data_IF_920817135248
#
_entry.id   IF_920817135248
#
_cell.length_a   1.000
_cell.length_b   1.000
_cell.length_c   1.000
_cell.angle_alpha   90.00
_cell.angle_beta   90.00
_cell.angle_gamma   90.00
#
_symmetry.space_group_name_H-M   'P 1'
#
loop_
_entity.id
_entity.type
_entity.pdbx_description
1 polymer ?
#
# COMPACT_ATOMS: atom_id res chain seq x y z
N UNK A 1 1.01 1.65 -15.70
CA UNK A 1 1.53 0.53 -14.89
C UNK A 1 2.33 0.26 -13.87
N UNK A 2 2.62 0.90 -12.27
CA UNK A 2 3.47 -0.08 -11.84
C UNK A 2 3.50 -1.42 -12.04
N UNK A 3 4.69 -2.45 -11.86
CA UNK A 3 4.92 -3.72 -11.46
C UNK A 3 3.88 -4.22 -10.30
N UNK A 4 4.01 -3.55 -9.40
CA UNK A 4 2.56 -3.73 -8.40
C UNK A 4 1.55 -3.67 -8.93
N UNK A 5 0.85 -2.87 -9.96
CA UNK A 5 -0.61 -3.40 -10.25
C UNK A 5 -0.48 -4.28 -11.22
N UNK A 6 0.47 -4.37 -12.17
CA UNK A 6 0.10 -5.54 -12.90
C UNK A 6 0.44 -7.07 -11.91
N UNK A 7 0.93 -6.88 -11.47
CA UNK A 7 1.32 -8.86 -9.76
C UNK A 7 -0.13 -8.66 -9.49
N UNK A 8 -0.10 -7.37 -9.18
CA UNK A 8 -1.70 -8.00 -8.53
C UNK A 8 -2.93 -8.74 -9.54
N UNK A 9 -2.90 -8.18 -10.66
CA UNK A 9 -3.87 -8.60 -11.80
C UNK A 9 -3.49 -9.94 -12.05
N UNK A 10 -1.71 -9.97 -12.28
CA UNK A 10 -1.81 -11.71 -12.35
C UNK A 10 -1.93 -12.54 -11.40
N UNK A 11 -2.09 -12.13 -10.22
CA UNK A 11 -2.25 -13.26 -9.14
C UNK A 11 -3.70 -13.06 -9.33
N UNK A 12 -4.52 -12.10 -9.22
CA UNK A 12 -5.91 -12.81 -9.44
C UNK A 12 -6.37 -13.23 -10.47
N UNK A 13 -5.95 -13.45 -11.70
CA UNK A 13 -6.52 -14.13 -13.00
C UNK A 13 -5.93 -16.15 -11.99
N UNK A 14 -4.41 -16.07 -11.76
CA UNK A 14 -3.84 -17.47 -11.35
C UNK A 14 -5.06 -17.74 -10.19
N UNK A 15 -5.24 -17.01 -9.03
CA UNK A 15 -6.65 -17.02 -7.86
C UNK A 15 -7.79 -17.89 -8.28
N UNK A 16 -8.69 -16.90 -9.35
CA UNK A 16 -9.41 -17.62 -10.22
C UNK A 16 -9.09 -18.96 -10.63
N UNK A 17 -8.14 -19.08 -11.28
CA UNK A 17 -7.26 -20.27 -11.98
C UNK A 17 -6.23 -20.71 -11.16
N UNK A 18 -6.51 -21.73 -10.67
CA UNK A 18 -5.79 -22.12 -9.70
C UNK A 18 -4.21 -23.37 -10.41
N UNK A 19 -4.90 -23.89 -11.61
CA UNK A 19 -3.77 -24.37 -12.61
C UNK A 19 -3.21 -23.09 -13.33
N UNK A 20 -3.09 -21.91 -13.75
CA UNK A 20 -2.09 -21.28 -14.01
C UNK A 20 -1.19 -20.90 -13.80
N UNK A 21 -0.31 -20.85 -13.95
CA UNK A 21 1.05 -20.68 -14.04
C UNK A 21 1.36 -19.43 -14.58
N UNK A 22 1.88 -18.21 -13.41
CA UNK A 22 2.32 -17.31 -14.36
C UNK A 22 3.46 -16.97 -14.87
N UNK A 23 3.50 -16.74 -15.96
CA UNK A 23 5.30 -17.18 -17.06
C UNK A 23 5.67 -15.96 -17.28
N UNK A 24 6.52 -14.83 -16.59
CA UNK A 24 7.08 -13.65 -17.54
C UNK A 24 7.56 -14.11 -18.82
N UNK A 25 7.24 -13.88 -19.85
CA UNK A 25 8.10 -14.07 -21.09
C UNK A 25 8.35 -12.90 -21.73
N UNK A 26 9.46 -12.48 -22.23
CA UNK A 26 9.68 -11.17 -22.85
C UNK A 26 10.31 -11.90 -24.52
N UNK A 27 9.79 -11.08 -25.14
CA UNK A 27 9.72 -11.06 -26.93
C UNK A 27 10.51 -10.01 -27.39
N UNK A 28 10.75 -9.05 -26.71
CA UNK A 28 11.15 -7.47 -27.28
C UNK A 28 12.57 -7.77 -28.58
N UNK A 29 12.84 -8.80 -28.19
CA UNK A 29 14.06 -9.07 -29.63
C UNK A 29 13.47 -10.34 -30.57
N UNK A 30 12.61 -10.60 -30.28
CA UNK A 30 12.36 -12.15 -30.95
C UNK A 30 11.48 -11.21 -33.01
N UNK A 31 12.35 -11.87 -33.56
CA UNK A 31 12.24 -11.86 -35.26
C UNK A 31 10.79 -12.55 -35.76
N UNK A 32 10.15 -13.46 -34.61
CA UNK A 32 9.37 -14.13 -34.97
C UNK A 32 7.74 -13.52 -34.13
N UNK A 33 6.65 -13.53 -35.19
CA UNK A 33 5.62 -12.57 -34.74
C UNK A 33 4.76 -13.68 -33.75
N UNK A 34 4.39 -13.49 -32.48
CA UNK A 34 4.10 -14.43 -31.71
C UNK A 34 3.24 -15.48 -32.01
N UNK A 35 2.09 -15.27 -32.89
CA UNK A 35 1.28 -16.11 -33.50
C UNK A 35 1.81 -17.18 -34.72
N UNK A 36 3.15 -17.39 -34.40
CA UNK A 36 3.98 -18.33 -35.31
C UNK A 36 4.90 -19.10 -34.00
N UNK A 37 4.42 -19.13 -33.06
CA UNK A 37 5.72 -19.29 -31.73
C UNK A 37 5.10 -20.18 -31.12
N UNK A 38 5.25 -22.06 -31.15
CA UNK A 38 4.79 -22.37 -30.27
C UNK A 38 5.65 -22.76 -28.76
N UNK A 39 4.74 -22.94 -27.73
CA UNK A 39 5.52 -23.21 -26.75
C UNK A 39 5.47 -24.87 -26.13
N UNK A 40 6.36 -25.16 -26.36
CA UNK A 40 6.33 -26.86 -26.24
C UNK A 40 6.35 -26.98 -24.10
N UNK A 41 5.58 -27.42 -23.74
CA UNK A 41 5.26 -27.83 -22.09
C UNK A 41 6.34 -29.24 -22.25
N UNK A 42 7.48 -28.62 -21.27
CA UNK A 42 8.35 -30.25 -21.26
C UNK A 42 7.76 -31.25 -20.27
N UNK A 43 6.99 -32.12 -20.62
CA UNK A 43 6.25 -33.20 -19.78
C UNK A 43 7.50 -34.34 -19.46
N UNK A 44 8.64 -34.28 -19.92
CA UNK A 44 9.86 -35.63 -19.54
C UNK A 44 10.90 -35.12 -19.34
N UNK A 45 11.59 -34.71 -18.34
CA UNK A 45 12.61 -34.96 -17.55
C UNK A 45 12.92 -36.16 -16.08
N UNK A 46 12.24 -37.38 -17.22
CA UNK A 46 12.14 -38.56 -16.22
C UNK A 46 12.62 -39.54 -16.68
N UNK A 47 13.90 -39.38 -17.96
CA UNK A 47 15.39 -40.56 -18.26
C UNK A 47 16.05 -39.73 -18.93
N UNK A 48 17.20 -39.59 -18.04
CA UNK A 48 18.83 -39.56 -18.19
C UNK A 48 19.27 -38.77 -17.30
N UNK A 49 19.70 -39.54 -15.92
CA UNK A 49 20.49 -39.54 -15.19
C UNK A 49 20.77 -41.05 -15.20
N UNK A 50 22.24 -40.84 -16.59
CA UNK A 50 22.77 -42.01 -15.56
C UNK A 50 24.08 -42.08 -16.64
N UNK A 51 25.63 -41.98 -16.65
CA UNK A 51 26.72 -41.92 -17.17
C UNK A 51 27.16 -40.52 -17.55
N UNK A 52 27.68 -39.54 -16.97
CA UNK A 52 29.16 -39.26 -17.24
C UNK A 52 30.38 -39.04 -15.84
N UNK A 53 30.51 -40.17 -15.52
CA UNK A 53 31.93 -39.78 -14.80
C UNK A 53 33.13 -38.84 -15.76
N UNK A 54 33.64 -37.56 -15.03
CA UNK A 54 34.76 -37.26 -15.69
C UNK A 54 35.13 -36.36 -14.00
N UNK A 55 36.39 -37.23 -13.88
CA UNK A 55 37.15 -36.26 -12.52
C UNK A 55 37.61 -34.80 -13.33
N UNK A 56 37.69 -34.28 -12.65
CA UNK A 56 38.50 -32.79 -13.02
C UNK A 56 39.20 -32.61 -11.78
N UNK A 57 40.54 -32.50 -11.51
CA UNK A 57 41.74 -32.19 -10.42
C UNK A 57 41.47 -30.76 -10.35
N UNK A 58 41.48 -30.51 -9.22
CA UNK A 58 41.55 -29.09 -8.53
C UNK A 58 42.88 -28.73 -8.55
N UNK A 59 43.30 -27.33 -9.31
CA UNK A 59 44.14 -26.74 -9.35
C UNK A 59 43.90 -25.65 -8.63
N UNK A 60 44.39 -25.13 -7.71
CA UNK A 60 44.87 -24.28 -6.54
C UNK A 60 44.90 -22.92 -6.88
N UNK A 61 44.85 -21.98 -7.79
CA UNK A 61 45.08 -20.67 -8.07
C UNK A 61 44.71 -19.39 -7.33
N UNK A 62 45.36 -18.83 -6.54
CA UNK A 62 45.74 -18.00 -5.65
C UNK A 62 44.82 -16.74 -6.63
N UNK A 63 43.98 -16.47 -6.39
CA UNK A 63 43.68 -15.15 -6.20
C UNK A 63 43.69 -13.78 -5.49
N UNK A 64 44.37 -12.88 -5.06
CA UNK A 64 44.66 -11.81 -4.68
C UNK A 64 43.66 -11.16 -4.65
N UNK A 65 43.39 -10.80 -3.28
CA UNK A 65 42.00 -10.17 -2.31
C UNK A 65 43.09 -8.11 -2.46
N UNK A 66 42.14 -7.89 -3.63
CA UNK A 66 42.74 -6.37 -3.46
C UNK A 66 41.55 -5.28 -2.82
N UNK A 67 41.96 -5.06 -1.84
CA UNK A 67 40.96 -4.28 -1.41
C UNK A 67 39.96 -3.37 -1.32
N UNK A 68 38.65 -3.52 -0.72
CA UNK A 68 37.40 -2.90 -1.25
C UNK A 68 37.39 -1.46 -0.53
N UNK A 69 37.18 0.03 -1.06
CA UNK A 69 37.45 1.16 -0.36
C UNK A 69 35.90 1.10 0.78
N UNK A 70 36.63 1.78 2.09
CA UNK A 70 35.82 2.13 2.80
C UNK A 70 34.20 2.68 2.89
N UNK A 71 33.33 2.45 2.98
CA UNK A 71 32.03 3.59 2.89
C UNK A 71 32.49 4.97 3.86
N UNK A 72 32.43 5.99 2.61
CA UNK A 72 32.84 7.56 3.48
C UNK A 72 31.02 7.48 4.33
N UNK A 73 31.29 8.14 5.37
CA UNK A 73 30.06 8.61 6.85
C UNK A 73 28.94 9.12 5.51
N UNK A 74 27.64 8.91 6.02
CA UNK A 74 26.35 9.20 4.81
C UNK A 74 26.40 10.91 5.39
N UNK A 75 26.55 11.82 4.58
CA UNK A 75 25.91 13.23 4.48
C UNK A 75 24.60 13.55 5.33
N UNK A 76 24.67 14.31 6.33
CA UNK A 76 23.79 14.50 7.14
C UNK A 76 22.72 16.09 6.50
N UNK A 77 21.31 15.21 6.49
CA UNK A 77 19.88 15.84 6.45
C UNK A 77 19.31 14.92 6.22
N UNK A 78 18.97 13.84 6.76
CA UNK A 78 17.82 12.92 6.63
C UNK A 78 16.66 13.51 7.58
N UNK A 79 15.26 13.83 6.58
CA UNK A 79 14.18 14.71 7.87
C UNK A 79 13.81 12.72 8.05
N UNK A 80 13.73 12.09 9.63
CA UNK A 80 13.79 11.05 9.74
C UNK A 80 12.22 11.27 9.69
N UNK A 81 11.64 9.79 8.64
CA UNK A 81 10.23 9.45 8.96
C UNK A 81 10.04 8.08 9.67
N UNK A 82 8.58 8.85 10.12
CA UNK A 82 7.82 7.68 10.72
C UNK A 82 7.27 7.34 10.18
N UNK A 83 7.39 5.95 10.02
CA UNK A 83 6.59 5.25 9.16
C UNK A 83 4.80 4.25 9.95
N UNK A 84 4.03 4.32 9.46
CA UNK A 84 2.46 4.30 9.80
C UNK A 84 1.38 3.41 8.93
N UNK A 85 1.41 2.61 9.19
CA UNK A 85 0.25 1.30 8.59
C UNK A 85 -0.50 1.71 9.01
N UNK A 86 -1.66 2.11 8.44
CA UNK A 86 -3.49 1.74 8.53
C UNK A 86 -4.13 0.74 8.50
N UNK A 87 -4.62 -0.27 9.37
CA UNK A 87 -5.77 -1.42 9.18
C UNK A 87 -7.11 -1.31 9.58
N UNK A 88 -7.81 -2.08 8.78
CA UNK A 88 -9.07 -1.73 9.74
C UNK A 88 -10.15 -2.11 8.86
N UNK A 89 -11.43 -2.47 8.95
CA UNK A 89 -13.01 -2.93 8.39
C UNK A 89 -12.83 -2.05 7.20
N UNK A 90 -13.59 -2.19 5.90
CA UNK A 90 -14.26 -1.26 4.76
C UNK A 90 -15.43 -0.05 5.90
N UNK A 91 -15.35 0.66 5.48
CA UNK A 91 -16.27 1.93 6.20
C UNK A 91 -15.75 2.08 7.63
N UNK A 92 -14.65 1.88 8.06
CA UNK A 92 -14.37 1.94 9.61
C UNK A 92 -14.06 3.70 9.44
N UNK A 93 -13.05 4.05 8.93
CA UNK A 93 -13.19 5.74 8.67
C UNK A 93 -11.71 6.12 8.78
N UNK A 94 -10.71 5.14 7.92
CA UNK A 94 -9.16 5.57 7.44
C UNK A 94 -9.00 6.32 6.97
N UNK A 95 -9.84 6.71 5.81
CA UNK A 95 -9.41 8.18 5.10
C UNK A 95 -9.92 9.38 5.17
N UNK A 96 -11.38 9.47 6.12
CA UNK A 96 -11.80 10.08 6.73
C UNK A 96 -11.00 10.73 8.56
N UNK A 97 -10.10 9.58 8.85
CA UNK A 97 -9.26 9.74 9.92
C UNK A 97 -7.96 10.42 9.74
N UNK A 98 -7.45 10.45 8.35
CA UNK A 98 -6.40 10.65 7.63
C UNK A 98 -6.90 12.16 7.68
N UNK A 99 -7.93 12.78 7.17
CA UNK A 99 -8.36 14.30 6.74
C UNK A 99 -8.30 14.63 8.11
N UNK A 100 -9.31 14.48 8.80
CA UNK A 100 -9.58 15.22 9.91
C UNK A 100 -8.40 15.27 11.03
N UNK A 101 -7.67 14.50 11.10
CA UNK A 101 -6.00 14.50 11.74
C UNK A 101 -5.95 15.23 11.37
N UNK A 102 -5.09 15.55 9.89
CA UNK A 102 -4.83 16.78 9.12
C UNK A 102 -5.32 18.51 9.66
N UNK A 103 -6.72 18.34 10.11
CA UNK A 103 -7.18 19.48 10.32
C UNK A 103 -7.10 19.85 11.61
N UNK A 104 -7.31 18.71 12.56
CA UNK A 104 -7.43 18.99 14.08
C UNK A 104 -5.60 19.05 14.38
N UNK A 105 -4.27 18.91 13.14
CA UNK A 105 -3.44 19.54 13.58
C UNK A 105 -2.88 20.37 13.25
N UNK A 106 -3.80 21.22 12.37
CA UNK A 106 -3.63 21.93 11.57
C UNK A 106 -4.32 23.95 12.48
N UNK A 107 -5.52 23.52 12.85
CA UNK A 107 -6.01 24.28 13.27
C UNK A 107 -6.82 23.47 14.89
N UNK A 108 -5.98 24.99 15.80
CA UNK A 108 -6.37 24.99 16.96
C UNK A 108 -7.63 24.53 17.44
N UNK A 109 -8.55 25.95 17.02
CA UNK A 109 -10.06 25.95 17.41
C UNK A 109 -10.97 25.55 16.17
N UNK A 110 -12.47 25.09 16.24
CA UNK A 110 -13.28 24.98 15.53
C UNK A 110 -13.39 26.29 15.01
N UNK A 111 -13.56 27.27 15.87
CA UNK A 111 -13.45 28.74 14.92
C UNK A 111 -12.94 29.09 13.76
N UNK A 112 -11.71 28.87 14.35
CA UNK A 112 -10.37 29.06 13.01
C UNK A 112 -10.88 28.33 11.36
N UNK A 113 -10.66 26.90 12.04
CA UNK A 113 -11.33 26.01 10.47
C UNK A 113 -12.48 26.60 10.47
N UNK A 114 -13.59 26.99 10.75
CA UNK A 114 -14.36 27.80 10.28
C UNK A 114 -14.44 28.70 9.12
N UNK A 115 -13.09 29.59 9.39
CA UNK A 115 -12.73 30.89 8.67
C UNK A 115 -11.87 30.72 7.64
N UNK A 116 -11.64 29.03 7.35
CA UNK A 116 -10.45 28.63 6.46
C UNK A 116 -10.72 27.32 5.60
N UNK A 117 -10.55 26.95 4.19
CA UNK A 117 -10.93 26.06 3.58
C UNK A 117 -10.10 24.61 4.63
N UNK A 118 -11.45 23.86 4.34
CA UNK A 118 -10.78 22.48 4.97
C UNK A 118 -9.44 21.36 4.04
N UNK A 119 -8.67 21.48 4.99
CA UNK A 119 -7.54 20.02 4.43
C UNK A 119 -8.12 19.16 3.73
N UNK A 120 -8.02 18.42 2.96
CA UNK A 120 -8.68 17.56 2.57
C UNK A 120 -7.75 17.16 1.15
N UNK A 121 -6.95 15.92 1.47
CA UNK A 121 -6.20 15.45 1.39
C UNK A 121 -6.24 14.10 0.45
N UNK A 122 -7.36 12.89 0.61
CA UNK A 122 -7.99 11.98 -0.24
C UNK A 122 -9.50 12.69 0.03
N UNK A 123 -10.10 12.91 -1.12
CA UNK A 123 -11.91 12.83 -1.11
C UNK A 123 -12.48 12.28 -0.31
N UNK A 124 -13.42 13.20 -0.08
CA UNK A 124 -14.65 12.70 0.99
C UNK A 124 -15.92 12.67 0.42
N UNK A 125 -16.29 12.02 0.77
CA UNK A 125 -18.37 11.43 0.15
C UNK A 125 -18.78 10.38 1.18
N UNK A 126 -20.09 11.76 1.99
CA UNK A 126 -21.12 11.12 2.93
C UNK A 126 -22.54 11.16 2.56
N UNK A 127 -22.88 10.48 3.23
CA UNK A 127 -24.36 10.62 3.35
C UNK A 127 -24.98 11.72 4.80
N UNK A 128 -25.36 12.55 4.42
CA UNK A 128 -26.02 13.20 5.84
C UNK A 128 -27.97 13.52 5.43
N UNK A 129 -28.15 13.11 6.56
CA UNK A 129 -29.90 13.63 6.70
C UNK A 129 -30.06 14.92 6.74
N UNK A 130 -31.12 15.70 6.59
CA UNK A 130 -31.58 16.80 6.80
C UNK A 130 -32.88 17.40 7.54
N UNK A 131 -33.05 18.10 7.60
CA UNK A 131 -34.28 18.11 9.03
C UNK A 131 -35.44 17.12 9.35
N UNK A 132 -35.99 17.27 9.57
CA UNK A 132 -37.07 16.37 10.67
C UNK A 132 -37.78 15.33 9.49
N UNK A 133 -37.73 15.85 7.95
CA UNK A 133 -38.16 14.49 7.07
C UNK A 133 -37.38 13.58 6.43
N UNK A 134 -35.84 13.60 7.58
CA UNK A 134 -34.89 13.13 7.26
C UNK A 134 -34.19 13.08 4.99
N UNK A 135 -34.45 14.54 4.75
CA UNK A 135 -34.27 14.56 3.61
C UNK A 135 -32.71 14.05 3.13
N UNK A 136 -32.35 13.07 2.23
CA UNK A 136 -30.75 12.97 2.03
C UNK A 136 -30.66 13.51 1.05
N UNK A 137 -28.55 13.88 1.73
CA UNK A 137 -27.68 14.86 0.65
C UNK A 137 -26.82 14.13 0.43
N UNK A 138 -26.26 13.66 -0.22
CA UNK A 138 -24.66 13.28 -0.32
C UNK A 138 -23.73 14.55 -0.73
N UNK A 139 -23.02 14.88 0.19
CA UNK A 139 -21.69 15.60 0.58
C UNK A 139 -20.42 14.91 -0.23
N UNK A 140 -20.34 15.75 -0.75
CA UNK A 140 -18.49 15.55 -1.84
C UNK A 140 -17.39 16.63 -1.36
N UNK A 141 -16.66 16.43 -0.95
CA UNK A 141 -15.37 17.73 -1.24
C UNK A 141 -13.80 16.76 -1.60
N UNK A 142 -13.19 18.44 -2.50
CA UNK A 142 -11.84 17.20 -2.35
C UNK A 142 -11.95 17.14 -4.13
N UNK A 143 -10.55 16.88 -4.50
CA UNK A 143 -10.26 16.75 -5.97
C UNK A 143 -10.38 15.20 -6.10
N UNK A 144 -11.21 14.50 -7.42
CA UNK A 144 -12.04 13.41 -7.63
C UNK A 144 -9.84 12.52 -7.59
N UNK A 145 -10.14 11.86 -7.05
CA UNK A 145 -9.02 10.39 -6.98
C UNK A 145 -9.51 8.89 -7.59
N UNK A 146 -9.09 8.49 -8.73
CA UNK A 146 -9.42 7.36 -9.27
C UNK A 146 -8.99 6.25 -7.95
N UNK A 147 -8.58 6.30 -7.16
CA UNK A 147 -8.12 5.62 -6.21
C UNK A 147 -9.20 5.06 -4.92
N UNK A 148 -10.26 5.90 -5.06
CA UNK A 148 -11.16 6.35 -4.15
C UNK A 148 -12.53 6.13 -5.14
N UNK A 149 -13.22 4.97 -4.44
CA UNK A 149 -14.58 4.65 -4.93
C UNK A 149 -15.61 4.76 -4.14
N UNK A 150 -16.54 5.68 -4.18
CA UNK A 150 -17.93 6.14 -3.35
C UNK A 150 -19.13 5.78 -3.56
N UNK A 151 -19.15 5.06 -5.18
CA UNK A 151 -20.47 4.64 -5.52
C UNK A 151 -20.95 3.16 -5.03
N UNK A 152 -19.85 1.89 -4.57
CA UNK A 152 -19.89 0.92 -4.26
C UNK A 152 -20.37 0.84 -2.70
N UNK A 153 -21.64 1.06 -1.94
CA UNK A 153 -21.86 0.48 -0.64
C UNK A 153 -21.49 -1.15 0.00
N UNK A 154 -20.04 -1.21 1.21
CA UNK A 154 -19.67 -1.87 1.59
C UNK A 154 -19.03 -2.68 0.59
N UNK A 155 -18.57 -1.83 -0.15
CA UNK A 155 -16.71 -1.97 -0.42
C UNK A 155 -15.64 -1.49 0.25
N UNK A 156 -14.31 -1.64 0.33
CA UNK A 156 -13.58 -0.70 0.51
C UNK A 156 -13.29 0.71 -0.87
N UNK A 157 -13.55 1.60 -0.05
CA UNK A 157 -13.24 2.84 -0.59
C UNK A 157 -12.32 3.28 -1.14
N UNK A 158 -10.70 2.86 -0.47
CA UNK A 158 -9.54 3.29 -1.14
C UNK A 158 -9.39 1.69 -1.86
N UNK A 159 -8.72 1.65 -3.11
CA UNK A 159 -8.71 0.60 -4.05
C UNK A 159 -7.07 0.53 -4.01
N UNK A 160 -6.11 0.89 -3.95
CA UNK A 160 -4.49 0.23 -3.44
C UNK A 160 -3.91 1.29 -2.39
N UNK A 161 -2.93 0.74 -1.98
CA UNK A 161 -2.53 1.34 -0.96
C UNK A 161 -1.62 2.79 -1.16
N UNK A 162 -1.78 3.69 -0.96
CA UNK A 162 -1.13 5.00 -0.68
C UNK A 162 -0.31 5.80 0.45
N UNK A 163 0.11 6.40 0.50
CA UNK A 163 1.17 7.14 1.27
C UNK A 163 0.80 8.43 0.90
N UNK A 164 0.57 9.56 2.48
CA UNK A 164 0.44 10.45 2.89
C UNK A 164 1.69 11.46 3.45
N UNK A 165 2.10 12.19 3.08
CA UNK A 165 3.49 13.09 4.16
C UNK A 165 2.82 13.95 4.76
N UNK A 166 2.84 14.01 6.61
CA UNK A 166 2.81 15.08 7.24
C UNK A 166 3.78 15.80 8.02
N UNK A 167 4.24 16.98 8.13
CA UNK A 167 5.26 17.46 9.21
C UNK A 167 4.29 17.96 10.43
N UNK A 168 5.54 16.84 11.34
CA UNK A 168 4.81 16.64 12.18
C UNK A 168 5.64 17.26 13.65
N UNK A 169 7.20 17.92 13.11
CA UNK A 169 7.81 18.23 14.13
C UNK A 169 8.61 19.08 13.04
N UNK A 170 9.45 19.96 13.48
CA UNK A 170 10.36 20.63 12.38
C UNK A 170 11.38 19.65 11.74
N UNK A 171 12.13 18.65 12.47
CA UNK A 171 12.79 17.46 12.23
C UNK A 171 12.40 15.87 11.88
N UNK A 172 10.59 16.07 12.17
CA UNK A 172 10.61 14.54 11.52
C UNK A 172 9.15 14.47 10.76
N UNK A 173 8.50 13.51 9.76
CA UNK A 173 8.19 13.67 9.17
C UNK A 173 6.88 12.63 9.37
N UNK A 174 5.56 12.29 9.35
CA UNK A 174 4.66 11.25 9.73
C UNK A 174 4.22 10.59 8.02
N UNK A 175 4.59 9.45 7.77
CA UNK A 175 4.41 8.64 6.70
C UNK A 175 3.33 7.81 7.35
N UNK A 176 2.36 8.73 6.54
CA UNK A 176 0.49 7.72 6.91
C UNK A 176 0.42 6.65 5.34
N UNK A 177 0.52 5.63 5.55
CA UNK A 177 0.12 4.41 4.70
C UNK A 177 -1.30 3.88 4.83
N UNK A 178 -2.22 4.41 3.77
CA UNK A 178 -3.52 4.14 3.51
C UNK A 178 -3.64 2.82 3.09
N UNK A 179 -4.70 1.86 3.17
CA UNK A 179 -4.96 0.28 3.10
C UNK A 179 -6.01 0.76 2.24
N UNK A 180 -6.62 -0.14 1.70
CA UNK A 180 -7.88 -0.73 1.43
C UNK A 180 -8.51 -1.67 2.84
N UNK A 181 -9.71 -1.38 2.63
CA UNK A 181 -10.92 -2.29 4.10
C UNK A 181 -11.05 -3.80 3.77
N UNK A 182 -11.03 -4.31 4.55
CA UNK A 182 -11.18 -5.39 4.28
C UNK A 182 -12.51 -5.99 5.06
N UNK A 183 -13.04 -6.88 4.88
CA UNK A 183 -14.49 -7.16 5.23
C UNK A 183 -15.17 -6.68 3.93
N UNK A 184 -15.06 -6.43 2.91
CA UNK A 184 -15.93 -6.41 2.17
C UNK A 184 -17.02 -6.71 1.46
N UNK A 185 -18.05 -6.61 0.61
CA UNK A 185 -19.08 -7.38 0.02
C UNK A 185 -18.56 -8.23 -1.21
N UNK A 186 -16.92 -8.11 -1.43
CA UNK A 186 -16.83 -9.23 -2.54
C UNK A 186 -16.07 -10.76 -1.93
N UNK A 187 -15.81 -10.75 -0.67
CA UNK A 187 -15.75 -11.46 0.25
C UNK A 187 -14.08 -11.93 1.00
N UNK A 188 -13.72 -12.93 1.65
CA UNK A 188 -12.47 -13.13 1.84
C UNK A 188 -11.20 -13.55 0.46
N UNK A 189 -11.82 -13.61 -0.36
CA UNK A 189 -10.86 -13.93 -1.97
C UNK A 189 -10.39 -12.25 -2.16
N UNK A 190 -11.14 -11.09 -2.41
CA UNK A 190 -10.33 -10.12 -2.06
C UNK A 190 -9.90 -9.20 -0.95
N UNK A 191 -10.21 -9.18 -0.20
CA UNK A 191 -9.39 -9.23 1.15
C UNK A 191 -8.00 -10.13 1.26
N UNK A 192 -7.42 -11.60 0.83
CA UNK A 192 -6.63 -11.66 0.67
C UNK A 192 -5.64 -10.95 -0.54
N UNK A 193 -6.02 -10.82 -1.74
CA UNK A 193 -5.63 -9.81 -2.58
C UNK A 193 -5.59 -8.61 -2.06
N UNK A 194 -5.93 -7.73 -1.00
CA UNK A 194 -5.87 -6.58 -0.52
C UNK A 194 -4.69 -6.40 0.46
N UNK A 195 -4.53 -7.76 1.27
CA UNK A 195 -3.73 -8.02 1.76
C UNK A 195 -2.41 -8.07 1.36
N UNK A 196 -1.97 -9.08 0.44
CA UNK A 196 -1.02 -9.31 -0.73
C UNK A 196 -0.24 -7.50 -1.53
N UNK A 197 -1.00 -6.65 -1.88
CA UNK A 197 -1.26 -5.37 -2.14
C UNK A 197 -0.71 -4.80 -1.19
N UNK A 198 -0.84 -4.90 0.19
CA UNK A 198 0.12 -4.31 1.32
C UNK A 198 0.88 -4.92 1.47
N UNK A 199 0.99 -6.18 1.39
CA UNK A 199 3.04 -6.82 1.21
C UNK A 199 3.53 -6.00 0.35
N UNK A 200 3.21 -6.32 -1.13
CA UNK A 200 3.83 -5.84 -2.29
C UNK A 200 4.04 -4.04 -1.55
N UNK A 201 3.05 -2.94 -0.80
CA UNK A 201 3.90 -1.48 -1.01
C UNK A 201 4.73 -1.64 0.05
N UNK A 202 4.54 -2.20 1.00
CA UNK A 202 5.79 -2.36 1.96
C UNK A 202 6.59 -3.08 1.67
N UNK A 203 7.24 -3.99 0.35
CA UNK A 203 8.29 -4.19 0.27
C UNK A 203 9.59 -3.27 -0.15
N UNK A 204 9.02 -1.91 -0.93
CA UNK A 204 9.83 -0.72 -0.77
C UNK A 204 10.11 -0.21 0.55
N UNK A 205 9.71 -0.27 1.85
CA UNK A 205 9.73 0.16 2.89
C UNK A 205 10.38 -0.85 3.54
N UNK A 206 11.70 -0.34 4.36
CA UNK A 206 12.68 -0.22 5.11
C UNK A 206 12.65 -0.97 6.42
N UNK A 207 11.48 0.09 7.22
CA UNK A 207 11.28 -0.28 8.44
C UNK A 207 9.99 0.64 8.54
N UNK A 208 8.82 -0.13 10.09
CA UNK A 208 7.75 0.45 10.21
C UNK A 208 8.05 1.19 11.80
N UNK A 209 7.27 2.25 12.04
CA UNK A 209 7.28 2.30 13.35
C UNK A 209 5.97 1.97 14.28
N UNK A 210 4.83 2.04 13.47
CA UNK A 210 3.95 1.16 13.73
C UNK A 210 2.36 0.94 13.39
N UNK A 211 1.27 -0.25 13.62
CA UNK A 211 0.48 -0.86 12.80
C UNK A 211 -0.46 -0.43 13.58
N UNK A 212 -1.39 0.81 12.83
CA UNK A 212 -2.49 1.00 13.54
C UNK A 212 -3.70 0.41 12.63
N UNK A 213 -4.28 -0.26 14.08
CA UNK A 213 -5.51 -1.48 13.71
C UNK A 213 -6.82 -0.32 14.28
N UNK A 214 -7.34 -0.41 13.06
CA UNK A 214 -8.89 0.49 13.44
C UNK A 214 -9.86 -0.14 13.32
N UNK A 215 -10.78 0.23 14.97
CA UNK A 215 -12.02 -0.37 15.20
C UNK A 215 -13.20 0.71 15.14
N UNK A 216 -14.59 0.44 15.02
CA UNK A 216 -15.53 1.23 15.92
C UNK A 216 -15.57 0.81 17.35
N UNK A 217 -16.23 1.58 18.70
CA UNK A 217 -16.24 1.55 19.77
C UNK A 217 -17.60 0.59 20.29
N UNK A 218 -18.56 0.37 19.18
CA UNK A 218 -19.58 -0.30 19.72
C UNK A 218 -19.93 -1.83 18.89
N UNK A 219 -19.29 -2.23 18.21
CA UNK A 219 -19.57 -3.19 18.02
C UNK A 219 -20.19 -4.46 18.69
N UNK A 220 -21.01 -5.20 18.06
CA UNK A 220 -22.34 -6.34 18.94
C UNK A 220 -20.56 -7.44 18.80
N UNK A 221 -19.96 -7.52 17.36
CA UNK A 221 -19.34 -8.84 16.85
C UNK A 221 -17.98 -8.29 16.13
N UNK A 222 -16.74 -9.04 16.18
CA UNK A 222 -15.85 -8.21 15.21
C UNK A 222 -16.07 -9.24 13.91
N UNK A 223 -15.65 -8.37 12.81
CA UNK A 223 -15.12 -9.15 11.48
C UNK A 223 -14.32 -10.48 11.88
N UNK A 224 -14.66 -11.78 11.42
CA UNK A 224 -14.23 -12.98 11.45
C UNK A 224 -12.65 -12.83 10.56
N UNK A 225 -12.52 -11.91 10.07
CA UNK A 225 -11.74 -11.53 9.09
C UNK A 225 -10.03 -10.97 9.96
N UNK A 226 -10.32 -10.59 11.34
CA UNK A 226 -9.77 -9.93 12.00
C UNK A 226 -8.72 -10.95 12.34
N UNK A 227 -8.81 -12.29 12.79
CA UNK A 227 -8.10 -13.45 13.17
C UNK A 227 -7.01 -13.68 11.84
N UNK A 228 -7.52 -13.82 11.05
CA UNK A 228 -6.78 -13.96 9.32
C UNK A 228 -5.83 -12.91 9.35
N UNK A 229 -6.52 -11.70 9.41
CA UNK A 229 -5.47 -10.77 9.15
C UNK A 229 -3.95 -10.71 9.89
N UNK A 230 -4.67 -10.53 11.75
CA UNK A 230 -3.26 -10.97 12.48
C UNK A 230 -2.28 -11.83 12.01
N UNK A 231 -3.48 -13.18 11.91
CA UNK A 231 -2.32 -14.45 11.19
C UNK A 231 -1.50 -14.09 10.14
N UNK A 232 -1.56 -13.39 9.05
CA UNK A 232 -0.92 -13.17 8.11
C UNK A 232 0.00 -11.73 8.51
N UNK A 233 -0.16 -10.76 9.08
CA UNK A 233 0.64 -10.13 9.96
C UNK A 233 1.53 -10.74 10.33
N UNK A 234 1.61 -11.33 11.05
CA UNK A 234 2.75 -11.93 11.98
C UNK A 234 3.34 -12.92 11.42
N UNK A 235 2.54 -14.14 10.04
CA UNK A 235 3.62 -14.37 9.24
C UNK A 235 4.44 -13.89 7.93
N UNK A 236 4.17 -12.52 8.50
CA UNK A 236 4.61 -11.55 7.28
C UNK A 236 6.00 -10.56 8.29
N UNK A 237 5.57 -10.33 9.12
CA UNK A 237 6.62 -9.43 10.16
C UNK A 237 7.51 -10.33 10.94
N UNK A 238 6.98 -11.53 11.25
CA UNK A 238 7.05 -12.12 12.77
C UNK A 238 6.80 -11.45 14.38
N UNK A 239 6.56 -12.34 14.88
CA UNK A 239 5.93 -12.13 16.21
C UNK A 239 6.34 -11.12 16.89
N UNK A 240 7.21 -10.29 16.76
CA UNK A 240 7.56 -9.26 17.51
C UNK A 240 7.05 -8.22 17.44
N UNK A 241 6.25 -7.99 16.35
CA UNK A 241 5.86 -6.84 15.62
C UNK A 241 4.24 -6.30 16.95
N UNK A 242 4.05 -7.13 17.49
CA UNK A 242 3.07 -7.38 18.73
C UNK A 242 2.97 -5.54 19.45
N UNK A 243 4.78 -5.32 19.42
CA UNK A 243 5.24 -4.17 20.24
C UNK A 243 4.98 -2.82 19.29
N UNK A 244 4.77 -2.78 18.01
CA UNK A 244 4.22 -1.71 17.19
C UNK A 244 2.81 -1.97 16.73
N UNK A 245 1.76 -1.80 17.37
CA UNK A 245 0.62 -2.04 17.04
C UNK A 245 0.01 -1.07 18.27
N UNK A 246 -0.98 -0.71 17.41
CA UNK A 246 -1.44 0.67 18.05
C UNK A 246 -3.18 0.69 17.79
N UNK A 247 -4.12 1.44 18.63
CA UNK A 247 -4.96 0.32 18.45
C UNK A 247 -6.08 2.14 18.47
N UNK A 248 -6.78 2.30 17.13
CA UNK A 248 -7.00 3.54 17.39
C UNK A 248 -8.84 3.13 17.03
N UNK A 249 -9.89 3.86 17.82
CA UNK A 249 -11.06 3.67 17.88
C UNK A 249 -11.98 5.27 17.04
N UNK A 250 -12.48 4.95 15.85
CA UNK A 250 -12.87 5.61 15.35
C UNK A 250 -14.11 6.24 15.63
N UNK A 251 -15.15 7.46 15.53
CA UNK A 251 -16.50 7.80 15.85
C UNK A 251 -16.64 7.53 17.13
N UNK A 252 -15.71 7.55 18.21
CA UNK A 252 -15.63 6.94 19.29
C UNK A 252 -16.49 8.49 20.12
N UNK A 253 -16.98 9.19 19.96
CA UNK A 253 -18.03 10.37 20.15
C UNK A 253 -19.13 9.70 21.19
N UNK A 254 -19.61 8.12 20.68
CA UNK A 254 -21.07 8.24 21.09
C UNK A 254 -20.50 6.77 22.52
N UNK A 255 -18.94 6.92 22.87
CA UNK A 255 -18.70 6.26 23.79
C UNK A 255 -18.13 6.89 24.44
N UNK A 256 -18.20 8.23 24.67
CA UNK A 256 -17.63 9.42 26.01
C UNK A 256 -16.06 9.09 25.88
N UNK A 257 -15.22 8.56 23.97
CA UNK A 257 -13.86 8.30 23.78
C UNK A 257 -13.59 7.19 24.70
N UNK A 258 -13.74 6.20 24.33
CA UNK A 258 -13.58 5.23 24.77
C UNK A 258 -14.09 4.06 24.10
N UNK A 259 -12.79 2.82 24.20
CA UNK A 259 -12.77 1.75 23.29
C UNK A 259 -14.39 0.80 23.36
N UNK A 260 -15.45 0.87 24.25
CA UNK A 260 -16.78 0.38 24.46
C UNK A 260 -16.83 -0.71 24.17
N UNK A 261 -17.89 -1.30 24.13
CA UNK A 261 -18.26 -2.71 23.96
C UNK A 261 -17.16 -3.86 23.18
N UNK A 262 -16.26 -3.24 22.13
CA UNK A 262 -15.21 -3.45 21.30
C UNK A 262 -14.27 -4.46 21.89
N UNK A 263 -13.29 -3.71 23.13
CA UNK A 263 -12.32 -3.94 23.99
C UNK A 263 -12.79 -5.12 24.43
N UNK A 264 -13.60 -5.74 25.10
CA UNK A 264 -13.82 -7.20 25.23
C UNK A 264 -13.89 -8.21 24.59
N UNK A 265 -14.35 -7.69 22.99
CA UNK A 265 -14.05 -8.81 21.93
C UNK A 265 -12.44 -9.00 21.51
N UNK A 266 -12.06 -7.75 21.29
CA UNK A 266 -10.81 -7.88 20.82
C UNK A 266 -9.83 -8.58 22.30
N UNK A 267 -9.86 -8.24 22.86
CA UNK A 267 -9.16 -9.06 24.35
C UNK A 267 -9.02 -10.58 24.04
N UNK A 268 -10.59 -10.98 23.86
CA UNK A 268 -11.02 -12.31 23.81
C UNK A 268 -10.23 -12.73 22.27
N UNK A 269 -9.93 -12.06 21.39
CA UNK A 269 -9.45 -12.33 20.06
C UNK A 269 -7.79 -12.26 20.22
N UNK A 270 -7.11 -11.68 20.94
CA UNK A 270 -6.17 -11.76 21.35
C UNK A 270 -5.76 -12.77 22.18
N UNK A 271 -6.43 -13.45 23.50
CA UNK A 271 -6.51 -14.55 23.91
C UNK A 271 -6.40 -16.22 23.07
N UNK A 272 -7.01 -15.98 22.09
CA UNK A 272 -6.97 -16.82 21.53
C UNK A 272 -5.74 -17.34 20.62
N UNK A 273 -4.68 -16.30 21.16
CA UNK A 273 -3.20 -16.60 20.19
C UNK A 273 -2.35 -17.11 21.12
N UNK A 274 -1.76 -18.32 21.17
CA UNK A 274 -0.87 -19.13 21.85
C UNK A 274 0.62 -18.31 22.47
N UNK A 275 0.60 -17.51 21.61
CA UNK A 275 1.98 -17.08 22.47
C UNK A 275 2.52 -15.20 21.68
N UNK A 276 1.04 -14.76 21.88
CA UNK A 276 1.40 -13.79 21.54
C UNK A 276 0.39 -12.66 22.76
N UNK A 277 1.62 -12.18 23.53
CA UNK A 277 1.17 -11.32 24.23
C UNK A 277 1.01 -9.74 23.53
N UNK A 278 -0.59 -9.29 22.93
CA UNK A 278 -0.28 -8.40 22.54
C UNK A 278 -0.91 -7.47 23.45
N UNK A 279 0.18 -6.47 23.52
CA UNK A 279 0.10 -4.79 24.53
C UNK A 279 -1.26 -4.41 24.04
N UNK A 280 -2.52 -4.57 24.56
CA UNK A 280 -3.74 -3.63 24.20
C UNK A 280 -4.02 -2.56 25.91
N UNK A 281 -3.20 -1.54 26.10
CA UNK A 281 -3.30 -0.52 27.13
C UNK A 281 -3.33 0.95 26.87
N UNK A 282 -3.81 1.92 27.69
CA UNK A 282 -4.44 3.28 27.66
C UNK A 282 -3.23 3.93 26.82
N UNK A 283 -1.62 3.61 26.54
CA UNK A 283 -1.14 4.23 26.48
C UNK A 283 -1.02 4.03 24.73
N UNK A 284 -1.13 2.83 24.11
CA UNK A 284 -1.21 2.98 22.60
C UNK A 284 -2.76 2.68 22.23
N UNK A 285 -3.62 3.41 22.96
CA UNK A 285 -4.84 2.82 22.62
C UNK A 285 -5.61 4.58 22.14
N UNK A 286 -5.78 4.93 21.42
CA UNK A 286 -6.94 5.92 20.88
C UNK A 286 -7.91 6.09 20.15
N UNK A 287 -8.76 7.34 20.76
CA UNK A 287 -10.04 7.05 20.45
C UNK A 287 -10.33 8.71 19.87
N UNK A 288 -10.81 8.64 18.26
CA UNK A 288 -10.57 9.72 17.36
C UNK A 288 -12.41 9.92 17.32
N UNK A 289 -13.04 11.38 17.28
CA UNK A 289 -14.00 11.05 16.28
C UNK A 289 -13.63 11.97 15.30
N UNK A 290 -14.12 11.87 13.45
CA UNK A 290 -14.21 12.80 12.86
C UNK A 290 -15.57 13.37 12.05
N UNK A 291 -16.47 13.47 13.24
CA UNK A 291 -17.71 14.01 12.66
C UNK A 291 -17.78 15.39 12.89
N UNK A 292 -16.59 16.20 13.74
CA UNK A 292 -16.33 17.43 13.73
C UNK A 292 -15.66 17.88 12.34
N UNK A 293 -14.73 17.06 12.07
CA UNK A 293 -14.57 17.19 10.56
C UNK A 293 -15.42 17.35 9.59
N UNK A 294 -16.33 16.36 9.40
CA UNK A 294 -17.49 16.07 8.58
C UNK A 294 -18.42 17.40 8.78
N UNK A 295 -18.48 17.92 9.58
CA UNK A 295 -19.45 19.44 10.29
C UNK A 295 -18.85 20.30 9.19
N UNK A 296 -17.63 20.45 9.36
CA UNK A 296 -16.87 21.64 8.41
C UNK A 296 -16.62 21.54 7.35
N UNK A 297 -16.85 19.94 6.49
CA UNK A 297 -17.10 19.72 4.99
C UNK A 297 -18.61 20.27 5.07
N UNK A 298 -19.01 19.75 6.00
CA UNK A 298 -20.61 20.20 5.29
C UNK A 298 -21.28 21.60 5.40
N UNK A 299 -20.89 22.17 5.92
CA UNK A 299 -20.88 24.03 6.19
C UNK A 299 -20.93 24.48 4.61
N UNK A 300 -19.58 23.89 3.84
CA UNK A 300 -19.23 24.50 2.80
C UNK A 300 -20.23 24.05 1.92
N UNK A 301 -20.73 22.91 1.96
CA UNK A 301 -21.54 22.65 1.57
C UNK A 301 -23.59 23.06 1.54
N UNK A 302 -22.66 24.34 1.97
CA UNK A 302 -24.41 24.84 2.59
C UNK A 302 -25.17 24.14 3.28
N UNK A 303 -24.97 23.50 4.58
CA UNK A 303 -25.62 22.85 5.29
C UNK A 303 -25.87 23.69 6.67
N UNK A 304 -26.95 23.93 7.22
CA UNK A 304 -26.60 24.94 8.21
C UNK A 304 -27.06 24.03 9.71
N UNK A 305 -26.87 24.20 10.29
CA UNK A 305 -26.76 23.30 12.13
C UNK A 305 -27.21 24.59 12.88
N UNK A 306 -27.58 23.90 13.91
CA UNK A 306 -28.43 25.14 14.68
C UNK A 306 -27.30 25.32 16.11
N UNK A 307 -27.24 26.42 16.35
CA UNK A 307 -26.38 26.44 17.63
C UNK A 307 -26.24 25.94 18.28
N UNK A 308 -26.59 24.75 19.01
CA UNK A 308 -26.95 23.28 19.89
C UNK A 308 -25.70 22.07 19.13
N UNK A 309 -25.77 22.03 17.84
CA UNK A 309 -25.09 20.85 17.14
C UNK A 309 -24.03 21.53 16.94
N UNK A 310 -23.95 22.63 16.66
CA UNK A 310 -22.14 23.44 16.71
C UNK A 310 -21.92 23.47 17.64
N UNK A 311 -22.25 23.84 18.63
CA UNK A 311 -21.44 23.80 20.54
C UNK A 311 -20.77 22.45 20.56
N UNK A 312 -21.92 21.15 20.09
CA UNK A 312 -21.62 19.96 20.19
C UNK A 312 -20.40 19.06 19.14
N UNK A 313 -20.05 20.12 18.37
CA UNK A 313 -19.00 19.35 16.99
C UNK A 313 -17.88 20.22 17.78
N UNK A 314 -18.15 21.35 18.08
CA UNK A 314 -16.94 22.41 19.30
C UNK A 314 -16.32 21.32 19.97
N UNK A 315 -17.09 20.93 20.66
CA UNK A 315 -16.64 20.14 21.83
C UNK A 315 -15.89 19.21 21.99
N UNK A 316 -16.51 18.24 20.38
CA UNK A 316 -15.86 17.46 20.01
C UNK A 316 -14.70 17.30 19.08
N UNK A 317 -14.37 18.67 18.38
CA UNK A 317 -13.11 19.37 18.48
C UNK A 317 -12.32 19.54 18.67
N UNK A 318 -12.37 19.97 20.06
CA UNK A 318 -11.37 20.09 21.13
C UNK A 318 -11.03 18.64 21.73
N UNK A 319 -11.46 17.63 22.08
CA UNK A 319 -11.54 16.72 22.56
C UNK A 319 -10.73 15.68 21.50
N UNK A 320 -11.05 15.74 20.26
CA UNK A 320 -10.20 15.48 19.04
C UNK A 320 -8.48 15.88 18.72
N UNK A 321 -8.83 17.11 18.77
CA UNK A 321 -7.53 17.37 18.80
C UNK A 321 -6.26 17.14 20.06
N UNK A 322 -6.83 17.22 21.23
CA UNK A 322 -5.85 16.66 22.47
C UNK A 322 -5.85 15.26 21.90
N UNK A 323 -6.40 14.18 21.64
CA UNK A 323 -5.99 13.27 21.21
C UNK A 323 -4.99 12.89 20.05
N UNK A 324 -5.63 14.16 18.63
CA UNK A 324 -4.33 13.99 18.29
C UNK A 324 -3.07 14.63 18.26
N UNK A 325 -3.13 15.28 19.01
CA UNK A 325 -2.00 15.62 19.68
C UNK A 325 -1.21 14.75 20.33
N UNK A 326 -1.56 14.40 21.64
CA UNK A 326 -1.41 13.05 22.02
C UNK A 326 -0.46 11.73 21.58
N UNK A 327 -1.66 11.74 20.11
CA UNK A 327 -1.23 10.64 19.49
C UNK A 327 0.02 11.03 18.61
N UNK A 328 0.10 12.04 18.19
CA UNK A 328 1.32 12.70 17.59
C UNK A 328 2.64 12.05 18.36
N UNK A 329 2.22 12.84 19.60
CA UNK A 329 3.29 12.61 20.81
C UNK A 329 4.12 11.03 21.01
N UNK A 330 2.62 10.44 21.16
CA UNK A 330 3.09 9.30 20.97
C UNK A 330 4.10 8.61 20.03
N UNK A 331 3.46 9.09 18.65
CA UNK A 331 4.43 8.46 17.43
C UNK A 331 5.86 9.06 17.09
N UNK A 332 5.80 9.54 17.82
CA UNK A 332 7.41 10.49 18.02
C UNK A 332 8.50 9.57 18.50
N UNK A 333 7.96 9.14 19.55
CA UNK A 333 8.89 8.04 20.27
C UNK A 333 8.74 6.60 20.08
N UNK A 334 7.92 5.94 18.70
CA UNK A 334 8.08 4.80 18.77
C UNK A 334 9.44 4.42 18.11
N UNK A 335 9.84 3.19 18.41
CA UNK A 335 10.89 2.08 18.08
C UNK A 335 10.84 1.82 16.34
N UNK A 336 11.77 1.94 15.50
CA UNK A 336 11.30 1.37 14.37
C UNK A 336 11.66 0.00 14.40
N UNK A 337 10.62 -0.69 13.52
CA UNK A 337 10.75 -2.00 13.50
C UNK A 337 11.14 -2.37 12.22
N UNK A 338 12.44 -3.04 12.03
CA UNK A 338 13.48 -2.89 10.55
C UNK A 338 13.33 -4.41 10.16
N UNK A 339 13.64 -4.36 8.72
CA UNK A 339 13.59 -5.44 7.79
C UNK A 339 14.38 -6.06 8.02
N UNK A 340 15.51 -5.80 8.31
CA UNK A 340 17.12 -6.51 8.08
C UNK A 340 17.04 -7.40 9.55
N UNK A 341 16.68 -7.31 10.40
CA UNK A 341 16.50 -7.55 11.63
C UNK A 341 15.49 -8.05 12.02
N UNK A 342 14.17 -7.86 12.09
CA UNK A 342 13.44 -8.17 12.95
C UNK A 342 12.07 -8.51 12.10
N UNK A 343 12.21 -7.99 11.01
CA UNK A 343 11.25 -8.60 9.65
C UNK A 343 11.67 -10.29 9.49
N UNK A 344 12.23 -11.14 10.14
CA UNK A 344 12.76 -11.92 9.50
C UNK A 344 11.56 -13.12 9.18
N UNK A 345 10.52 -13.17 8.59
CA UNK A 345 9.37 -14.30 8.44
C UNK A 345 9.80 -14.92 6.67
N UNK A 346 9.22 -16.26 6.66
CA UNK A 346 9.24 -16.84 5.12
C UNK A 346 8.68 -16.53 4.17
N UNK A 347 7.30 -15.71 4.86
CA UNK A 347 6.53 -15.05 3.94
C UNK A 347 7.63 -13.80 3.29
N UNK A 348 7.87 -12.86 3.72
CA UNK A 348 8.42 -11.95 3.68
C UNK A 348 9.83 -12.11 2.65
N UNK A 349 10.45 -13.38 3.19
CA UNK A 349 11.53 -14.06 1.79
C UNK A 349 10.80 -14.68 0.60
N UNK A 350 9.90 -15.15 0.97
CA UNK A 350 9.39 -15.50 -0.35
C UNK A 350 8.40 -14.39 -1.23
N UNK A 351 8.25 -13.55 -0.78
CA UNK A 351 8.03 -12.13 -1.25
C UNK A 351 9.02 -11.54 -2.55
N UNK A 352 9.79 -11.11 -1.50
CA UNK A 352 11.60 -11.40 -2.07
C UNK A 352 12.20 -11.88 -2.82
N UNK A 353 11.72 -12.90 -3.13
CA UNK A 353 12.35 -14.61 -4.56
C UNK A 353 11.24 -13.68 -5.44
N UNK A 354 10.08 -13.67 -5.20
CA UNK A 354 9.02 -13.27 -6.35
C UNK A 354 9.36 -11.98 -6.96
N UNK A 355 10.13 -10.85 -5.85
CA UNK A 355 9.87 -9.13 -6.50
C UNK A 355 11.35 -9.49 -7.56
N UNK A 356 12.26 -10.33 -6.97
CA UNK A 356 13.63 -10.81 -7.63
C UNK A 356 13.68 -11.51 -8.84
N UNK A 357 12.90 -11.91 -9.23
CA UNK A 357 12.28 -12.96 -10.63
C UNK A 357 12.35 -11.77 -11.88
N UNK A 358 11.78 -10.64 -11.87
CA UNK A 358 12.28 -9.59 -12.74
C UNK A 358 13.38 -8.82 -12.94
N UNK A 359 13.89 -8.42 -12.00
CA UNK A 359 15.31 -8.12 -12.00
C UNK A 359 16.43 -8.89 -12.74
N UNK A 360 16.12 -10.31 -12.09
CA UNK A 360 16.98 -11.85 -12.57
C UNK A 360 16.88 -11.64 -14.00
N UNK A 361 15.67 -11.55 -14.61
CA UNK A 361 15.43 -11.77 -16.20
C UNK A 361 16.00 -10.81 -17.23
N UNK A 362 15.70 -9.40 -16.71
CA UNK A 362 16.25 -8.45 -17.11
C UNK A 362 17.60 -8.26 -17.40
N UNK A 363 18.37 -8.60 -15.77
CA UNK A 363 19.67 -8.99 -15.96
C UNK A 363 20.33 -9.46 -17.23
N UNK A 364 19.72 -11.08 -17.11
CA UNK A 364 20.00 -11.87 -17.95
C UNK A 364 19.75 -11.46 -19.44
N UNK A 365 18.57 -11.19 -19.57
CA UNK A 365 18.58 -10.06 -20.88
C UNK A 365 19.76 -9.37 -21.66
N UNK A 366 19.83 -8.60 -20.42
CA UNK A 366 21.10 -7.54 -21.04
C UNK A 366 22.11 -8.25 -21.60
N UNK A 367 22.54 -9.32 -20.56
CA UNK A 367 23.87 -10.37 -20.96
C UNK A 367 24.12 -10.61 -22.37
N UNK A 368 22.45 -11.32 -22.57
CA UNK A 368 22.90 -11.80 -23.72
C UNK A 368 22.82 -11.26 -24.93
N UNK A 369 21.76 -9.86 -24.67
CA UNK A 369 22.19 -8.50 -25.55
C UNK A 369 23.64 -8.22 -25.93
N UNK A 370 24.17 -7.94 -24.97
CA UNK A 370 25.77 -8.00 -24.74
C UNK A 370 26.74 -9.07 -25.47
N UNK A 371 26.20 -10.02 -25.85
CA UNK A 371 26.86 -11.34 -26.20
C UNK A 371 26.70 -11.15 -27.55
N UNK A 372 25.19 -11.21 -28.06
CA UNK A 372 24.91 -11.05 -29.48
C UNK A 372 25.19 -9.69 -29.96
N UNK A 373 25.54 -8.43 -29.69
CA UNK A 373 26.20 -7.13 -30.00
C UNK A 373 27.89 -7.56 -30.34
N UNK A 374 27.89 -7.85 -29.31
CA UNK A 374 29.81 -8.33 -29.33
C UNK A 374 30.46 -9.55 -30.14
N UNK A 375 28.99 -10.10 -31.11
CA UNK A 375 29.52 -11.19 -31.72
C UNK A 375 29.32 -10.92 -33.62
N UNK A 376 28.42 -9.72 -33.25
CA UNK A 376 27.98 -9.17 -34.33
C UNK A 376 29.09 -7.98 -35.02
N UNK A 377 29.88 -7.91 -34.17
CA UNK A 377 31.14 -6.24 -34.23
C UNK A 377 29.87 -5.39 -33.70
N UNK A 378 28.78 -5.15 -33.03
CA UNK A 378 27.89 -3.97 -32.65
C UNK A 378 27.68 -3.55 -31.77
N UNK A 379 27.57 -2.57 -31.38
CA UNK A 379 28.03 -1.56 -30.20
C UNK A 379 26.38 -0.59 -29.92
N UNK A 380 25.83 -0.24 -28.93
CA UNK A 380 25.02 0.34 -28.36
C UNK A 380 25.44 1.91 -28.17
N UNK A 381 25.18 2.59 -29.35
CA UNK A 381 25.87 4.65 -28.82
C UNK A 381 24.80 5.03 -28.59
N UNK A 382 24.55 5.07 -26.97
CA UNK A 382 23.47 6.31 -26.72
C UNK A 382 24.04 7.89 -26.75
N UNK A 383 23.13 8.42 -27.78
CA UNK A 383 23.46 9.46 -27.94
C UNK A 383 21.72 10.35 -27.44
N UNK A 384 22.33 11.28 -26.73
CA UNK A 384 21.05 11.86 -26.40
C UNK A 384 21.03 12.98 -27.72
N UNK A 385 19.60 12.80 -28.41
CA UNK A 385 18.87 13.54 -29.09
C UNK A 385 18.06 14.50 -28.35
N UNK A 386 17.83 15.59 -29.39
CA UNK A 386 16.69 16.42 -28.80
C UNK A 386 15.63 16.01 -30.00
N UNK A 387 14.61 15.01 -29.60
CA UNK A 387 13.79 14.03 -30.31
C UNK A 387 12.72 14.46 -31.25
N UNK A 388 13.40 13.54 -32.59
CA UNK A 388 12.07 13.28 -33.11
C UNK A 388 11.08 12.60 -31.55
N UNK A 389 9.54 12.43 -32.44
CA UNK A 389 8.99 11.84 -31.50
C UNK A 389 8.92 10.47 -31.02
N UNK A 390 9.31 10.56 -30.06
CA UNK A 390 9.10 9.12 -29.25
C UNK A 390 7.84 8.73 -28.95
N UNK A 391 7.73 7.44 -29.53
CA UNK A 391 6.87 6.07 -29.24
C UNK A 391 6.67 6.22 -27.87
N UNK A 392 5.55 6.41 -27.48
CA UNK A 392 5.25 5.72 -25.70
C UNK A 392 4.19 4.84 -25.83
N UNK A 393 4.92 4.10 -24.77
CA UNK A 393 3.83 3.16 -24.31
C UNK A 393 2.22 3.40 -23.54
N UNK A 394 1.12 3.28 -24.43
CA UNK A 394 0.01 4.11 -23.60
C UNK A 394 -0.69 3.22 -22.63
N UNK A 395 -0.18 3.77 -21.47
CA UNK A 395 -1.32 2.87 -20.35
C UNK A 395 -2.90 3.54 -20.26
N UNK A 396 -3.37 4.65 -20.82
CA UNK A 396 -4.85 4.88 -20.87
C UNK A 396 -5.40 4.33 -22.07
N UNK A 397 -4.80 3.51 -22.89
CA UNK A 397 -5.56 2.91 -24.19
C UNK A 397 -6.43 1.00 -23.40
N UNK A 398 -7.46 0.96 -23.65
CA UNK A 398 -8.02 -0.13 -23.18
C UNK A 398 -7.54 -1.51 -23.75
N UNK A 399 -6.87 -1.93 -22.81
CA UNK A 399 -5.70 -3.05 -23.09
C UNK A 399 -6.80 -4.51 -22.69
N UNK A 400 -7.21 -4.93 -24.37
CA UNK A 400 -8.38 -6.17 -23.83
C UNK A 400 -6.82 -7.70 -23.78
N UNK A 401 -7.12 -8.19 -22.96
CA UNK A 401 -6.54 -9.56 -22.80
C UNK A 401 -6.92 -10.38 -24.11
N UNK A 402 -6.15 -10.98 -25.08
CA UNK A 402 -6.20 -11.35 -26.04
C UNK A 402 -5.61 -12.82 -25.83
N UNK A 403 -6.81 -13.58 -26.26
CA UNK A 403 -6.40 -15.60 -26.35
C UNK A 403 -5.77 -16.07 -27.34
N UNK A 404 -4.17 -16.17 -26.71
CA UNK A 404 -3.31 -16.82 -27.83
C UNK A 404 -3.30 -18.40 -27.43
N UNK A 405 -3.68 -19.48 -28.11
CA UNK A 405 -3.64 -20.39 -27.67
C UNK A 405 -4.63 -21.02 -26.74
N UNK A 406 -3.52 -21.55 -25.81
CA UNK A 406 -4.30 -21.86 -24.48
C UNK A 406 -4.18 -20.56 -23.04
N UNK A 407 -3.35 -19.60 -24.07
CA UNK A 407 -2.70 -18.91 -22.78
C UNK A 407 -3.73 -17.15 -23.26
N UNK A 408 -3.50 -16.69 -22.29
CA UNK A 408 -3.89 -14.89 -22.22
C UNK A 408 -2.71 -13.84 -22.55
N UNK A 409 -2.77 -12.79 -23.59
CA UNK A 409 -1.36 -12.02 -23.83
C UNK A 409 -2.42 -10.23 -23.33
N UNK A 410 -1.39 -9.83 -22.93
CA UNK A 410 -1.91 -8.35 -22.71
C UNK A 410 -1.09 -7.23 -23.38
N UNK A 411 -1.46 -6.81 -24.96
CA UNK A 411 -0.62 -6.43 -25.32
C UNK A 411 -0.48 -4.57 -25.18
N UNK A 412 1.07 -4.14 -25.38
CA UNK A 412 1.07 -3.08 -25.34
C UNK A 412 1.03 -2.04 -26.24
N UNK A 413 -0.16 -0.91 -26.48
CA UNK A 413 0.00 -0.19 -27.56
C UNK A 413 0.88 0.96 -27.64
N UNK A 414 1.54 1.57 -28.60
CA UNK A 414 2.51 2.59 -28.82
C UNK A 414 1.68 4.36 -29.48
N UNK A 415 1.95 4.54 -28.86
CA UNK A 415 1.38 5.94 -29.38
C UNK A 415 2.40 6.90 -29.68
N UNK A 416 2.31 7.73 -31.06
CA UNK A 416 3.30 9.04 -31.25
C UNK A 416 3.16 10.15 -30.53
N UNK A 417 3.74 10.33 -29.93
CA UNK A 417 4.43 12.09 -28.84
C UNK A 417 3.46 13.29 -28.91
N UNK A 418 3.22 13.29 -30.42
CA UNK A 418 2.86 14.58 -31.35
C UNK A 418 1.63 15.24 -30.80
N UNK A 419 1.16 14.99 -29.39
CA UNK A 419 -0.35 15.37 -28.89
C UNK A 419 -0.61 15.37 -27.47
N UNK A 420 0.75 14.76 -26.83
CA UNK A 420 0.44 15.62 -25.24
C UNK A 420 1.38 16.50 -24.62
N UNK A 421 1.33 17.38 -24.49
CA UNK A 421 1.71 18.44 -23.54
C UNK A 421 1.91 18.19 -22.32
N UNK A 422 2.89 18.07 -22.11
CA UNK A 422 3.65 17.95 -20.31
C UNK A 422 2.95 16.58 -19.81
N UNK A 423 4.05 16.17 -18.89
CA UNK A 423 4.48 16.22 -17.74
C UNK A 423 6.14 15.33 -17.66
N UNK A 424 7.13 16.11 -17.11
CA UNK A 424 7.79 15.90 -16.22
C UNK A 424 8.75 14.56 -16.81
N UNK A 425 9.64 14.47 -17.13
CA UNK A 425 10.89 13.64 -17.36
C UNK A 425 11.49 14.28 -16.03
N UNK A 426 11.98 12.86 -15.59
CA UNK A 426 13.40 12.28 -14.31
C UNK A 426 14.27 12.12 -15.21
N UNK A 427 15.50 12.34 -14.97
CA UNK A 427 16.76 11.70 -15.75
C UNK A 427 17.81 10.86 -14.69
N UNK A 428 17.84 10.08 -14.43
CA UNK A 428 18.84 9.28 -13.80
C UNK A 428 20.12 9.23 -14.45
N UNK A 429 21.30 9.41 -13.94
CA UNK A 429 22.75 9.03 -13.99
C UNK A 429 23.03 8.26 -13.64
#
# INVERSE_FOLDING_TARGET
>A
MDWTEIYSQLFEEKRKNPKLRLVYADFTDSTYELKKMTIEISSDMKANRNTSNSQSSESDTKIKTSSLPSPSPPLSSTNDFINILLLGESGVGKSTFINAFANYLHFQTLADAEKAEPIVIIPVSFLITINDNFDEKIIKFGHIDSNENHNNSGQSVTQHCKSYVFDISNEKKLRIIDTPGFGDTRGVDQDDLNMEGIFSFLHNINYLNGICLLFKPEVVQLNLYWQSCLIQLFDYFGENIVNNFIFCFTNARSTFFTPGNTRPLLKKLFESFPRKNIPFEKNNTFCFDSKAFRYLVAIRDSITFDLNKRHDFEQSWIRSTIESERFRDFLCHLHEYRKNYEWQSIKDAQFQINFMIRPILETMRNLYRNIILYSLNLSIELRATHGSPSSMICYKCNRNPEKFNDFWILPDHLHNSLNMVSLNYFLFI
#
